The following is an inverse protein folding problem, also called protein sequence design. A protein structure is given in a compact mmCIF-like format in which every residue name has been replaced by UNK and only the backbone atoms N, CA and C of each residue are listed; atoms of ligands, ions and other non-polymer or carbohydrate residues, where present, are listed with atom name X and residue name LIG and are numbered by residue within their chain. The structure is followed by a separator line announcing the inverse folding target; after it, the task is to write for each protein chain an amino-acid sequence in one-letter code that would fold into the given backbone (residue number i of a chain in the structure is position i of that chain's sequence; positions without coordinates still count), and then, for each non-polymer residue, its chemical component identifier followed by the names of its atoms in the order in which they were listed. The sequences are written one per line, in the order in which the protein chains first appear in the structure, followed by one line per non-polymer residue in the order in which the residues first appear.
data_IF_380160916567
#
_entry.id   IF_380160916567
#
_cell.length_a   1.000
_cell.length_b   1.000
_cell.length_c   1.000
_cell.angle_alpha   90.00
_cell.angle_beta   90.00
_cell.angle_gamma   90.00
#
_symmetry.space_group_name_H-M   'P 1'
#
loop_
_entity.id
_entity.type
_entity.pdbx_description
1 polymer ?
#
# COMPACT_ATOMS: atom_id res chain seq x y z
N UNK A 1 -29.52 -21.37 7.90
CA UNK A 1 -29.76 -20.17 8.80
C UNK A 1 -28.43 -20.10 9.47
N UNK A 2 -27.32 -19.42 8.79
CA UNK A 2 -26.11 -19.28 9.93
C UNK A 2 -26.39 -18.00 11.03
N UNK A 3 -25.48 -18.94 12.23
CA UNK A 3 -26.18 -18.12 13.41
C UNK A 3 -25.23 -16.53 13.04
N UNK A 4 -25.62 -15.57 13.55
CA UNK A 4 -24.89 -14.27 13.98
C UNK A 4 -23.80 -14.71 14.75
N UNK A 5 -22.79 -13.69 14.49
CA UNK A 5 -21.13 -14.11 14.82
C UNK A 5 -21.63 -13.35 16.48
N UNK A 6 -21.24 -13.99 17.50
CA UNK A 6 -20.97 -12.88 18.46
C UNK A 6 -19.88 -12.37 18.35
N UNK A 7 -19.92 -10.88 19.50
CA UNK A 7 -18.95 -9.95 19.41
C UNK A 7 -17.56 -10.55 19.49
N UNK A 8 -17.20 -11.71 20.54
CA UNK A 8 -15.70 -12.30 20.58
C UNK A 8 -15.42 -12.82 19.38
N UNK A 9 -16.64 -13.74 18.63
CA UNK A 9 -16.14 -14.24 17.33
C UNK A 9 -15.63 -12.66 16.02
N UNK A 10 -16.06 -11.87 16.21
CA UNK A 10 -15.72 -10.59 15.12
C UNK A 10 -14.46 -10.00 15.74
N UNK A 11 -13.97 -9.93 17.39
CA UNK A 11 -12.77 -9.51 17.69
C UNK A 11 -11.63 -9.89 17.02
N UNK A 12 -11.98 -11.69 17.73
CA UNK A 12 -11.15 -12.08 16.80
C UNK A 12 -10.83 -12.61 15.48
N UNK A 13 -11.96 -12.50 14.71
CA UNK A 13 -11.43 -12.23 13.29
C UNK A 13 -11.68 -11.22 12.73
N UNK A 14 -11.39 -10.19 13.46
CA UNK A 14 -10.39 -9.07 13.16
C UNK A 14 -8.94 -8.61 13.81
N UNK A 15 -8.20 -9.87 14.81
CA UNK A 15 -7.06 -9.71 15.41
C UNK A 15 -6.62 -10.64 14.42
N UNK A 16 -6.66 -12.04 13.83
CA UNK A 16 -6.59 -12.96 12.51
C UNK A 16 -5.98 -12.00 11.44
N UNK A 17 -7.08 -11.29 11.14
CA UNK A 17 -7.05 -10.25 9.93
C UNK A 17 -5.52 -9.10 9.92
N UNK A 18 -5.82 -8.47 10.81
CA UNK A 18 -4.81 -7.43 11.31
C UNK A 18 -3.08 -8.40 11.23
N UNK A 19 -3.14 -9.64 11.49
CA UNK A 19 -1.78 -10.75 11.65
C UNK A 19 -1.74 -10.80 10.46
N UNK A 20 -3.05 -11.03 9.05
CA UNK A 20 -2.59 -11.36 7.86
C UNK A 20 -1.84 -10.23 7.31
N UNK A 21 -2.22 -8.69 7.23
CA UNK A 21 -2.19 -7.72 7.09
C UNK A 21 -0.58 -7.45 7.10
N UNK A 22 -0.43 -7.47 8.95
CA UNK A 22 1.09 -7.29 8.85
C UNK A 22 2.15 -8.20 8.38
N UNK A 23 1.89 -9.34 8.48
CA UNK A 23 2.52 -10.41 7.70
C UNK A 23 2.01 -10.06 5.89
N UNK A 24 1.85 -9.60 5.21
CA UNK A 24 1.74 -9.68 3.87
C UNK A 24 2.31 -8.11 3.69
N UNK A 25 2.38 -7.18 4.60
CA UNK A 25 3.18 -6.03 4.45
C UNK A 25 4.42 -6.53 4.82
N UNK A 26 5.30 -7.11 5.91
CA UNK A 26 6.43 -7.64 5.82
C UNK A 26 6.81 -8.59 4.54
N UNK A 27 6.20 -9.41 3.70
CA UNK A 27 6.82 -10.02 2.40
C UNK A 27 6.53 -8.82 1.70
N UNK A 28 5.75 -8.09 1.40
CA UNK A 28 6.35 -6.89 0.25
C UNK A 28 7.13 -5.99 0.43
N UNK A 29 7.36 -5.83 1.93
CA UNK A 29 9.47 -4.95 2.31
C UNK A 29 10.19 -5.82 2.22
N UNK A 30 10.05 -7.48 2.33
CA UNK A 30 11.31 -7.90 1.92
C UNK A 30 11.29 -8.12 0.15
N UNK A 31 10.29 -8.38 -0.51
CA UNK A 31 10.17 -7.99 -1.88
C UNK A 31 10.61 -6.93 -2.09
N UNK A 32 10.47 -5.76 -2.19
CA UNK A 32 11.00 -4.58 -2.30
C UNK A 32 12.32 -4.31 -2.23
N UNK A 33 12.60 -4.92 -1.02
CA UNK A 33 14.23 -4.85 -0.82
C UNK A 33 15.09 -6.00 -1.94
N UNK A 34 14.55 -6.75 -2.06
CA UNK A 34 15.16 -7.64 -3.32
C UNK A 34 15.42 -7.09 -4.61
N UNK A 35 13.97 -6.48 -5.33
CA UNK A 35 13.81 -6.20 -6.04
C UNK A 35 15.25 -4.47 -6.38
N UNK A 36 15.13 -3.88 -5.20
CA UNK A 36 16.11 -2.92 -5.30
C UNK A 36 17.84 -3.43 -5.11
N UNK A 37 17.80 -4.03 -4.66
CA UNK A 37 19.33 -5.26 -4.58
C UNK A 37 19.40 -5.84 -6.22
N UNK A 38 18.76 -6.45 -6.89
CA UNK A 38 18.61 -6.58 -8.38
C UNK A 38 19.15 -5.37 -8.72
N UNK A 39 18.34 -4.13 -8.89
CA UNK A 39 18.90 -2.79 -9.39
C UNK A 39 20.07 -2.32 -9.21
N UNK A 40 20.99 -2.41 -7.60
CA UNK A 40 21.97 -2.33 -7.67
C UNK A 40 23.15 -3.53 -7.88
N UNK A 41 22.82 -4.39 -7.95
CA UNK A 41 23.73 -5.49 -8.53
C UNK A 41 23.70 -5.15 -10.18
N UNK A 42 22.85 -5.12 -10.96
CA UNK A 42 22.37 -4.75 -12.32
C UNK A 42 23.23 -3.34 -12.89
N UNK A 43 23.29 -2.40 -12.01
CA UNK A 43 24.08 -1.12 -12.66
C UNK A 43 25.22 -1.33 -12.19
N UNK A 44 25.63 -1.91 -11.01
CA UNK A 44 27.18 -2.26 -10.65
C UNK A 44 28.06 -2.83 -11.86
N UNK A 45 27.30 -3.56 -12.44
CA UNK A 45 28.26 -4.10 -13.86
C UNK A 45 27.95 -3.58 -15.21
N UNK A 46 27.08 -3.06 -15.48
CA UNK A 46 26.44 -2.33 -16.28
C UNK A 46 27.10 -0.72 -16.59
N UNK A 47 26.65 -0.17 -15.46
CA UNK A 47 26.66 1.28 -15.21
C UNK A 47 25.28 1.74 -14.97
N UNK A 48 25.43 3.26 -14.12
CA UNK A 48 23.54 3.80 -14.50
C UNK A 48 23.66 4.44 -15.36
N UNK A 49 22.15 4.10 -16.04
CA UNK A 49 21.71 4.99 -17.30
C UNK A 49 22.01 6.38 -17.05
N UNK A 50 21.28 7.12 -15.95
CA UNK A 50 20.84 8.03 -16.20
C UNK A 50 20.76 8.32 -14.35
N UNK A 51 22.41 9.09 -13.52
CA UNK A 51 22.22 9.01 -12.70
C UNK A 51 21.79 9.93 -11.77
N UNK A 52 21.10 10.78 -12.16
CA UNK A 52 20.99 11.97 -11.44
C UNK A 52 18.97 11.78 -11.79
N UNK A 53 18.63 10.34 -11.62
CA UNK A 53 17.33 10.63 -12.30
C UNK A 53 17.04 8.75 -11.14
N UNK A 54 16.08 9.32 -10.55
CA UNK A 54 14.75 8.56 -9.89
C UNK A 54 14.30 7.38 -10.81
N UNK A 55 14.28 6.15 -10.70
CA UNK A 55 13.36 5.09 -11.23
C UNK A 55 13.97 4.47 -12.71
N UNK A 56 13.18 3.43 -13.51
CA UNK A 56 12.93 3.28 -14.44
C UNK A 56 12.08 3.82 -15.64
N UNK A 57 12.43 3.69 -16.82
CA UNK A 57 11.19 4.22 -17.59
C UNK A 57 11.03 2.98 -18.52
N UNK A 58 10.15 2.55 -18.51
CA UNK A 58 9.50 1.01 -18.80
C UNK A 58 9.95 1.55 -20.40
N UNK A 59 9.48 2.51 -21.06
CA UNK A 59 8.96 3.04 -22.74
C UNK A 59 10.14 3.21 -23.45
N UNK A 60 11.75 3.11 -22.82
CA UNK A 60 13.17 3.57 -22.94
C UNK A 60 13.69 2.29 -23.26
N UNK A 61 14.00 2.05 -24.33
CA UNK A 61 14.74 1.14 -24.65
C UNK A 61 16.32 0.57 -23.98
N UNK A 62 17.24 1.72 -23.43
CA UNK A 62 17.89 1.50 -23.02
C UNK A 62 17.70 0.96 -21.42
N UNK A 63 16.63 0.86 -20.95
CA UNK A 63 16.07 0.62 -19.76
C UNK A 63 15.60 -1.08 -20.00
N UNK A 64 15.57 -1.62 -21.13
CA UNK A 64 15.22 -3.13 -21.63
C UNK A 64 16.21 -3.83 -20.79
N UNK A 65 17.40 -3.83 -20.71
CA UNK A 65 18.19 -4.61 -20.08
C UNK A 65 17.85 -4.92 -18.27
N UNK A 66 17.58 -4.00 -17.86
CA UNK A 66 17.78 -3.87 -16.49
C UNK A 66 16.28 -4.26 -16.07
N UNK A 67 15.07 -4.11 -16.73
CA UNK A 67 13.56 -4.53 -17.02
C UNK A 67 13.77 -5.99 -17.14
N UNK A 68 14.69 -6.70 -17.81
CA UNK A 68 14.35 -8.17 -18.10
C UNK A 68 15.62 -8.68 -17.19
N UNK A 69 16.09 -8.65 -16.65
CA UNK A 69 17.07 -8.40 -15.42
C UNK A 69 16.23 -8.50 -14.36
N UNK A 70 15.30 -7.33 -13.76
CA UNK A 70 14.29 -7.40 -12.86
C UNK A 70 13.25 -8.04 -12.48
N UNK A 71 12.65 -8.87 -13.93
CA UNK A 71 11.33 -8.75 -14.11
C UNK A 71 10.35 -9.96 -13.09
N UNK A 72 11.19 -11.00 -12.80
CA UNK A 72 10.65 -11.84 -11.82
C UNK A 72 10.52 -11.32 -10.36
N UNK A 73 12.03 -10.19 -10.26
CA UNK A 73 11.37 -9.65 -8.52
C UNK A 73 10.24 -8.99 -8.62
N UNK A 74 10.01 -7.90 -9.85
CA UNK A 74 8.81 -7.02 -9.72
C UNK A 74 7.34 -7.98 -9.77
N UNK A 75 7.22 -8.81 -10.50
CA UNK A 75 6.21 -9.65 -10.62
C UNK A 75 6.13 -10.11 -8.77
N UNK A 76 7.23 -10.67 -8.45
CA UNK A 76 7.23 -11.17 -6.97
C UNK A 76 6.54 -10.08 -6.20
N UNK A 77 7.02 -8.90 -6.31
CA UNK A 77 6.57 -7.40 -5.67
C UNK A 77 5.19 -7.17 -5.99
N UNK A 78 4.54 -7.04 -7.36
CA UNK A 78 3.11 -7.16 -7.54
C UNK A 78 2.32 -8.22 -6.92
N UNK A 79 2.80 -9.28 -7.47
CA UNK A 79 1.92 -10.24 -6.58
C UNK A 79 1.54 -9.75 -4.96
N UNK A 80 2.83 -9.81 -4.41
CA UNK A 80 2.77 -9.49 -2.43
C UNK A 80 2.36 -8.28 -2.47
N UNK A 81 2.32 -7.03 -3.26
CA UNK A 81 1.38 -6.29 -3.36
C UNK A 81 -0.26 -6.11 -3.46
N UNK A 82 -0.76 -7.44 -4.35
CA UNK A 82 -1.98 -7.53 -4.83
C UNK A 82 -2.37 -8.25 -3.01
N UNK A 83 -1.40 -9.18 -3.04
CA UNK A 83 -1.81 -10.00 -1.42
C UNK A 83 -2.26 -9.06 -0.32
N UNK A 84 -1.18 -7.60 -0.24
CA UNK A 84 -1.35 -7.08 1.08
C UNK A 84 -2.77 -5.94 0.72
N UNK A 85 -2.98 -5.78 -0.29
CA UNK A 85 -4.31 -4.78 -0.76
C UNK A 85 -5.28 -5.54 -0.70
N UNK A 86 -5.46 -7.48 -0.79
CA UNK A 86 -6.26 -8.16 -0.21
C UNK A 86 -6.66 -8.28 1.05
N UNK A 87 -5.94 -8.36 1.70
CA UNK A 87 -5.68 -8.20 3.26
C UNK A 87 -6.16 -7.18 3.49
N UNK A 88 -5.77 -6.10 3.53
CA UNK A 88 -6.05 -4.82 3.94
C UNK A 88 -7.93 -4.55 3.56
N UNK A 89 -8.34 -5.36 2.31
CA UNK A 89 -9.90 -4.68 2.28
C UNK A 89 -10.56 -5.84 3.62
N UNK A 90 -10.07 -7.14 3.02
CA UNK A 90 -10.37 -7.87 4.78
C UNK A 90 -10.43 -7.21 5.75
N UNK A 91 -9.66 -7.21 6.02
CA UNK A 91 -9.76 -6.09 7.44
C UNK A 91 -10.68 -5.11 7.42
N UNK A 92 -10.89 -4.36 6.32
CA UNK A 92 -11.30 -3.24 6.29
C UNK A 92 -13.43 -3.66 7.12
N UNK A 93 -13.50 -4.62 5.53
CA UNK A 93 -14.51 -5.40 5.75
C UNK A 93 -15.08 -6.27 7.23
N UNK A 94 -14.01 -6.63 8.38
CA UNK A 94 -14.30 -6.94 9.78
C UNK A 94 -14.65 -5.69 10.26
N UNK A 95 -13.71 -5.01 10.20
CA UNK A 95 -13.82 -3.86 11.43
C UNK A 95 -14.98 -3.09 11.04
N UNK A 96 -15.48 -2.58 9.77
CA UNK A 96 -17.04 -2.07 10.00
C UNK A 96 -18.06 -3.53 9.95
N UNK A 97 -18.02 -4.41 10.36
CA UNK A 97 -18.88 -5.46 10.65
C UNK A 97 -18.57 -5.32 12.39
N UNK A 98 -17.57 -5.57 12.59
CA UNK A 98 -17.52 -5.16 14.55
C UNK A 98 -18.32 -3.83 14.43
N UNK A 99 -17.62 -2.51 13.68
CA UNK A 99 -18.46 -1.29 14.58
C UNK A 99 -19.94 -1.38 14.46
N UNK A 100 -20.53 -1.95 13.36
CA UNK A 100 -21.58 -2.51 12.67
C UNK A 100 -22.45 -2.92 13.93
N UNK A 101 -22.26 -3.85 15.08
CA UNK A 101 -22.32 -4.91 15.93
C UNK A 101 -21.96 -3.96 17.35
N UNK A 102 -21.11 -3.59 17.31
CA UNK A 102 -20.94 -2.71 18.16
C UNK A 102 -21.99 -0.99 18.17
N UNK A 103 -22.27 -0.61 17.44
CA UNK A 103 -22.90 0.54 16.86
C UNK A 103 -21.99 2.07 16.97
N UNK A 104 -20.50 1.54 16.66
CA UNK A 104 -19.26 2.45 16.98
C UNK A 104 -19.61 3.19 15.37
N UNK A 105 -19.22 5.06 15.13
CA UNK A 105 -19.61 5.09 13.98
C UNK A 105 -18.18 6.00 13.80
N UNK A 106 -17.66 6.17 13.14
CA UNK A 106 -16.11 6.71 12.36
C UNK A 106 -16.77 7.93 12.08
N UNK A 107 -16.38 9.30 13.04
CA UNK A 107 -16.54 10.30 12.69
C UNK A 107 -15.16 11.00 11.96
N UNK A 108 -15.36 11.36 10.50
CA UNK A 108 -14.63 12.19 10.09
C UNK A 108 -14.21 13.26 11.04
N UNK A 109 -13.02 14.07 11.01
CA UNK A 109 -12.16 15.05 11.90
C UNK A 109 -13.42 16.11 10.54
N UNK A 110 -13.58 17.66 11.33
CA UNK A 110 -14.34 18.53 10.17
C UNK A 110 -13.27 19.24 9.43
N UNK A 111 -13.36 19.28 8.83
CA UNK A 111 -12.33 19.94 7.68
C UNK A 111 -12.20 21.75 8.32
N UNK A 112 -11.18 21.70 8.64
CA UNK A 112 -11.18 23.51 9.36
C UNK A 112 -11.90 24.65 7.61
N UNK A 113 -11.97 25.47 8.46
CA UNK A 113 -13.05 26.27 7.26
C UNK A 113 -12.01 27.36 6.95
N UNK A 114 -11.25 26.86 5.40
CA UNK A 114 -10.40 27.65 5.09
C UNK A 114 -10.57 28.96 4.21
N UNK A 115 -10.84 30.00 4.97
CA UNK A 115 -11.13 31.32 4.51
C UNK A 115 -9.88 31.66 3.47
N UNK A 116 -10.20 31.60 2.11
CA UNK A 116 -9.34 32.23 1.34
C UNK A 116 -9.23 33.78 1.32
N UNK A 117 -8.14 34.04 2.18
CA UNK A 117 -8.01 35.69 2.17
C UNK A 117 -7.02 35.99 1.13
N UNK A 118 -7.86 37.05 0.08
CA UNK A 118 -6.35 37.57 -0.52
C UNK A 118 -5.36 38.11 -0.48
N UNK A 119 -4.39 38.70 -1.39
CA UNK A 119 -3.47 39.48 -0.25
C UNK A 119 -3.69 41.06 0.54
N UNK A 120 -5.09 41.45 -0.33
CA UNK A 120 -5.69 42.23 0.57
C UNK A 120 -6.44 42.31 1.57
N UNK A 121 -6.45 40.95 2.55
CA UNK A 121 -7.20 40.81 3.55
C UNK A 121 -8.63 40.07 3.49
N UNK A 122 -9.27 40.36 2.02
CA UNK A 122 -10.42 40.31 1.91
C UNK A 122 -11.03 38.58 1.71
N UNK A 123 -11.83 38.60 2.83
CA UNK A 123 -12.33 36.81 2.51
C UNK A 123 -12.93 36.46 1.08
N UNK A 124 -12.42 35.39 0.23
CA UNK A 124 -13.47 35.69 -0.84
C UNK A 124 -14.40 34.69 -0.51
N UNK A 125 -15.84 34.56 -0.79
CA UNK A 125 -17.11 33.83 -0.65
C UNK A 125 -16.61 32.72 -1.58
#
# INVERSE_FOLDING_TARGET
MSKKPTKQQLVERVAELAMELHRAESIMKIMRGRLNREYEEYFSVHGEIEPNRRGIRVDDPRYEGVINFTNQAYDNLQASRSKKNSAKRKLTTAVRALMSFTGEQVKAPREPIVRRTNLAGVTLQ
#
